data_IF_198435939892
#
_entry.id   IF_198435939892
#
_cell.length_a   1.000
_cell.length_b   1.000
_cell.length_c   1.000
_cell.angle_alpha   90.00
_cell.angle_beta   90.00
_cell.angle_gamma   90.00
#
_symmetry.space_group_name_H-M   'P 1'
#
loop_
_entity.id
_entity.type
_entity.pdbx_description
1 polymer ?
#
# COMPACT_ATOMS: atom_id res chain seq x y z
N UNK A 1 -25.42 -9.53 -10.83
CA UNK A 1 -24.91 -9.70 -12.10
C UNK A 1 -23.85 -10.08 -11.88
N UNK A 2 -22.84 -10.85 -12.74
CA UNK A 2 -21.23 -11.40 -12.17
C UNK A 2 -20.29 -9.97 -12.76
N UNK A 3 -19.74 -9.66 -12.09
CA UNK A 3 -18.53 -8.43 -11.75
C UNK A 3 -17.91 -9.10 -13.39
N UNK A 4 -17.55 -8.00 -14.40
CA UNK A 4 -16.95 -8.17 -15.76
C UNK A 4 -15.32 -8.05 -15.05
N UNK A 5 -14.61 -9.35 -15.96
CA UNK A 5 -13.20 -8.78 -15.43
C UNK A 5 -12.65 -8.33 -17.14
N UNK A 6 -11.74 -7.96 -17.56
CA UNK A 6 -11.05 -7.01 -18.43
C UNK A 6 -9.17 -7.04 -18.50
N UNK A 7 -9.02 -7.83 -19.81
CA UNK A 7 -7.31 -7.37 -19.68
C UNK A 7 -7.05 -6.49 -20.60
N UNK A 8 -7.90 -5.51 -21.13
CA UNK A 8 -6.90 -4.34 -21.95
C UNK A 8 -7.74 -3.13 -21.86
N UNK A 9 -6.46 -2.29 -21.76
CA UNK A 9 -6.73 -0.55 -21.56
C UNK A 9 -7.74 -0.21 -22.57
N UNK A 10 -8.07 -1.05 -23.82
CA UNK A 10 -9.20 -0.41 -24.51
C UNK A 10 -10.44 -1.15 -23.93
N UNK A 11 -10.69 -2.13 -23.29
CA UNK A 11 -11.99 -2.58 -22.37
C UNK A 11 -12.18 -1.87 -21.44
N UNK A 12 -11.16 -1.64 -20.61
CA UNK A 12 -11.36 -0.73 -19.37
C UNK A 12 -11.78 1.04 -19.85
N UNK A 13 -11.14 1.51 -20.80
CA UNK A 13 -11.43 2.88 -21.19
C UNK A 13 -13.31 2.86 -21.66
N UNK A 14 -13.78 2.21 -22.89
CA UNK A 14 -15.17 1.59 -23.63
C UNK A 14 -15.69 1.58 -22.41
N UNK A 15 -15.92 1.11 -21.18
CA UNK A 15 -16.76 0.18 -20.03
C UNK A 15 -16.71 1.95 -19.19
N UNK A 16 -15.77 2.62 -18.68
CA UNK A 16 -16.08 3.87 -17.93
C UNK A 16 -16.44 4.65 -18.99
N UNK A 17 -16.45 5.28 -20.42
CA UNK A 17 -16.59 6.13 -21.32
C UNK A 17 -18.15 6.07 -21.09
N UNK A 18 -18.71 4.73 -20.83
CA UNK A 18 -20.50 4.68 -20.69
C UNK A 18 -20.93 5.06 -19.24
N UNK A 19 -20.02 4.56 -18.73
CA UNK A 19 -20.23 5.19 -17.34
C UNK A 19 -20.35 6.72 -17.24
N UNK A 20 -19.55 7.22 -18.05
CA UNK A 20 -19.49 8.31 -17.89
C UNK A 20 -20.23 9.42 -18.48
N UNK A 21 -20.43 8.78 -19.73
CA UNK A 21 -21.88 9.59 -20.53
C UNK A 21 -23.23 9.20 -19.49
N UNK A 22 -23.45 8.31 -18.75
CA UNK A 22 -24.51 8.14 -17.48
C UNK A 22 -24.01 9.15 -16.52
N UNK A 23 -23.08 9.66 -16.20
CA UNK A 23 -23.08 10.81 -15.44
C UNK A 23 -22.13 10.05 -14.35
N UNK A 24 -21.65 9.20 -14.15
CA UNK A 24 -21.50 8.24 -13.10
C UNK A 24 -20.23 8.36 -12.37
N UNK A 25 -20.33 8.77 -10.87
CA UNK A 25 -18.39 8.47 -10.66
C UNK A 25 -18.16 7.23 -10.41
N UNK A 26 -16.53 7.20 -10.51
CA UNK A 26 -15.69 6.13 -10.58
C UNK A 26 -14.52 6.13 -9.59
N UNK A 27 -14.33 5.34 -8.71
CA UNK A 27 -13.49 4.72 -7.74
C UNK A 27 -12.30 3.68 -8.24
N UNK A 28 -11.12 3.97 -7.74
CA UNK A 28 -10.45 3.47 -8.17
C UNK A 28 -9.55 2.26 -7.14
N UNK A 29 -9.49 0.98 -7.17
CA UNK A 29 -8.62 0.32 -5.73
C UNK A 29 -7.84 -0.34 -6.61
N UNK A 30 -6.45 0.17 -6.26
CA UNK A 30 -5.01 -0.40 -7.14
C UNK A 30 -4.63 -1.53 -6.27
N UNK A 31 -4.58 -2.69 -6.88
CA UNK A 31 -3.92 -3.68 -6.22
C UNK A 31 -3.22 -4.57 -6.64
N UNK A 32 -2.59 -5.41 -5.99
CA UNK A 32 -1.21 -6.21 -7.21
C UNK A 32 -1.94 -7.95 -7.07
N UNK A 33 -3.38 -7.75 -6.25
CA UNK A 33 -3.81 -9.19 -6.53
C UNK A 33 -3.80 -9.90 -4.84
N UNK A 34 -4.26 -11.20 -4.83
CA UNK A 34 -3.95 -11.77 -4.17
C UNK A 34 -4.94 -11.34 -2.32
N UNK A 35 -6.26 -10.91 -2.99
CA UNK A 35 -6.78 -10.03 -2.05
C UNK A 35 -7.15 -10.61 -0.76
N UNK A 36 -6.89 -9.73 0.09
CA UNK A 36 -7.73 -10.15 1.76
C UNK A 36 -8.23 -9.12 2.53
N UNK A 37 -8.70 -9.06 3.69
CA UNK A 37 -9.53 -8.44 3.91
C UNK A 37 -9.75 -6.93 4.23
N UNK A 38 -7.75 -6.39 4.46
CA UNK A 38 -7.46 -5.43 4.04
C UNK A 38 -7.17 -4.61 2.99
N UNK A 39 -7.61 -5.71 1.79
CA UNK A 39 -8.06 -5.04 0.13
C UNK A 39 -9.89 -4.90 -0.18
N UNK A 40 -10.74 -5.93 0.81
CA UNK A 40 -11.61 -5.53 0.92
C UNK A 40 -12.10 -4.28 1.60
N UNK A 41 -11.66 -3.85 2.48
CA UNK A 41 -12.03 -2.67 3.21
C UNK A 41 -12.21 -1.20 2.18
N UNK A 42 -10.84 -1.42 1.49
CA UNK A 42 -10.77 -0.05 0.33
C UNK A 42 -11.86 -0.48 -0.63
N UNK A 43 -12.25 -1.46 -1.14
CA UNK A 43 -13.31 -1.94 -2.25
C UNK A 43 -14.46 -1.27 -1.50
N UNK A 44 -15.05 -1.79 -0.11
CA UNK A 44 -15.92 -1.10 0.55
C UNK A 44 -16.18 0.34 0.58
N UNK A 45 -14.76 0.85 1.17
CA UNK A 45 -15.03 2.66 1.24
C UNK A 45 -15.28 3.07 -0.46
N UNK A 46 -14.92 2.40 -1.23
CA UNK A 46 -14.83 2.65 -2.88
C UNK A 46 -16.25 2.98 -3.31
N UNK A 47 -16.62 2.04 -3.08
CA UNK A 47 -18.32 1.55 -3.46
C UNK A 47 -19.23 2.04 -2.34
N UNK A 48 -18.53 2.46 -1.46
CA UNK A 48 -19.40 3.69 -0.90
C UNK A 48 -19.48 5.01 -0.95
N UNK A 49 -18.63 5.19 -1.44
CA UNK A 49 -18.11 6.80 -2.29
C UNK A 49 -18.41 6.82 -3.56
N UNK A 50 -19.13 5.84 -4.26
CA UNK A 50 -18.57 5.99 -5.89
C UNK A 50 -20.07 5.05 -6.37
N UNK A 51 -20.44 5.55 -7.54
CA UNK A 51 -21.55 4.80 -8.32
C UNK A 51 -21.07 3.70 -9.14
N UNK A 52 -19.64 3.53 -9.01
CA UNK A 52 -18.84 2.47 -9.81
C UNK A 52 -17.40 2.26 -9.06
N UNK A 53 -17.21 0.94 -9.13
CA UNK A 53 -15.50 0.62 -8.25
C UNK A 53 -15.09 0.30 -9.40
N UNK A 54 -13.50 0.53 -10.01
CA UNK A 54 -12.91 -0.48 -10.53
C UNK A 54 -11.42 -0.95 -9.43
N UNK A 55 -11.52 -2.04 -9.55
CA UNK A 55 -10.23 -3.19 -9.04
C UNK A 55 -8.86 -3.26 -10.23
N UNK A 56 -8.17 -2.51 -9.89
CA UNK A 56 -6.65 -3.72 -10.51
C UNK A 56 -6.31 -4.73 -10.27
N UNK A 57 -5.91 -5.41 -10.69
CA UNK A 57 -5.32 -6.52 -9.82
C UNK A 57 -4.14 -6.85 -11.11
N UNK A 58 -3.00 -6.25 -10.93
CA UNK A 58 -1.66 -6.78 -11.85
C UNK A 58 -0.37 -6.35 -10.65
N UNK A 59 0.35 -7.44 -10.81
CA UNK A 59 1.38 -7.80 -10.02
C UNK A 59 2.44 -6.75 -10.78
N UNK A 60 2.68 -5.05 -10.22
CA UNK A 60 3.83 -4.58 -11.29
C UNK A 60 5.06 -5.12 -11.44
N UNK A 61 5.28 -5.31 -12.32
CA UNK A 61 7.00 -6.14 -12.47
C UNK A 61 8.51 -4.53 -12.02
N UNK A 62 7.58 -3.76 -12.35
CA UNK A 62 8.62 -1.96 -12.58
C UNK A 62 8.81 -1.85 -11.11
N UNK A 63 7.90 -2.07 -10.21
CA UNK A 63 8.25 -1.75 -8.72
C UNK A 63 9.41 -2.55 -7.73
N UNK A 64 9.65 -3.70 -8.54
CA UNK A 64 10.57 -4.84 -7.56
C UNK A 64 11.96 -4.68 -8.25
N UNK A 65 12.98 -5.13 -7.26
CA UNK A 65 14.07 -5.44 -7.11
C UNK A 65 14.46 -6.72 -7.71
N UNK A 66 15.89 -6.82 -8.39
CA UNK A 66 15.90 -7.47 -8.27
C UNK A 66 16.63 -8.85 -7.56
N UNK A 67 16.36 -8.56 -6.76
CA UNK A 67 16.40 -9.40 -5.39
C UNK A 67 14.66 -9.41 -4.36
N UNK A 68 13.94 -9.44 -5.05
CA UNK A 68 12.38 -9.32 -4.42
C UNK A 68 11.33 -10.45 -4.81
N UNK A 69 10.37 -10.55 -4.49
CA UNK A 69 9.44 -11.41 -4.27
C UNK A 69 8.58 -11.64 -5.66
N UNK A 70 9.38 -10.92 -7.03
CA UNK A 70 8.17 -10.33 -7.97
C UNK A 70 7.90 -12.19 -8.63
N UNK A 71 8.80 -13.05 -8.67
CA UNK A 71 8.19 -14.88 -8.82
C UNK A 71 7.39 -15.32 -8.25
N UNK A 72 7.53 -15.06 -6.81
CA UNK A 72 6.93 -16.15 -5.32
C UNK A 72 5.60 -15.03 -5.14
N UNK A 73 5.27 -13.81 -5.65
CA UNK A 73 4.38 -12.96 -5.54
C UNK A 73 2.77 -13.85 -5.42
N UNK A 74 1.61 -13.68 -4.65
CA UNK A 74 1.09 -14.69 -5.16
C UNK A 74 0.01 -14.29 -5.89
N UNK A 75 -1.10 -15.15 -6.74
CA UNK A 75 -1.92 -15.01 -7.81
C UNK A 75 -2.74 -15.99 -7.40
N UNK A 76 -4.43 -15.41 -7.62
CA UNK A 76 -5.32 -16.48 -7.47
C UNK A 76 -6.78 -15.29 -7.75
N UNK A 77 -6.44 -15.24 -9.37
CA UNK A 77 -7.66 -14.63 -10.04
C UNK A 77 -9.21 -14.64 -10.02
N UNK A 78 -9.20 -16.46 -9.53
CA UNK A 78 -10.56 -16.54 -9.18
C UNK A 78 -11.26 -15.93 -7.84
N UNK A 79 -10.73 -16.19 -7.02
CA UNK A 79 -10.97 -15.95 -5.48
C UNK A 79 -10.83 -14.63 -5.41
N UNK A 80 -9.91 -13.91 -5.97
CA UNK A 80 -9.97 -12.41 -6.18
C UNK A 80 -11.14 -11.84 -6.77
N UNK A 81 -11.42 -12.28 -7.68
CA UNK A 81 -12.79 -12.23 -8.66
C UNK A 81 -14.47 -12.50 -7.78
N UNK A 82 -13.95 -13.19 -6.92
CA UNK A 82 -15.46 -13.48 -5.68
C UNK A 82 -15.46 -12.72 -5.17
N UNK A 83 -14.21 -12.22 -4.23
CA UNK A 83 -14.16 -11.05 -3.25
C UNK A 83 -14.07 -9.64 -3.55
N UNK A 84 -13.82 -9.60 -4.74
CA UNK A 84 -14.41 -8.34 -5.57
C UNK A 84 -16.29 -8.48 -5.48
N UNK A 85 -16.52 -9.78 -5.99
CA UNK A 85 -18.06 -9.27 -6.76
C UNK A 85 -18.72 -9.41 -5.02
N UNK A 86 -18.55 -10.18 -4.52
CA UNK A 86 -18.68 -10.18 -2.94
C UNK A 86 -19.40 -8.74 -2.29
N UNK A 87 -17.91 -7.95 -2.92
CA UNK A 87 -17.71 -6.45 -1.87
C UNK A 87 -18.23 -5.26 -2.92
N UNK A 88 -19.23 -5.85 -4.25
CA UNK A 88 -19.91 -4.90 -4.86
C UNK A 88 -18.73 -4.53 -5.73
N UNK A 89 -17.78 -4.23 -6.43
CA UNK A 89 -16.75 -3.45 -7.43
C UNK A 89 -17.71 -4.61 -8.68
N UNK A 90 -17.45 -3.31 -9.61
CA UNK A 90 -18.17 -3.21 -10.55
C UNK A 90 -17.18 -3.90 -12.18
N UNK A 91 -15.95 -3.59 -12.07
CA UNK A 91 -15.05 -4.28 -13.11
C UNK A 91 -13.74 -4.46 -12.27
N UNK A 92 -13.41 -5.47 -12.63
CA UNK A 92 -11.80 -5.55 -12.50
C UNK A 92 -10.84 -5.54 -13.79
N UNK A 93 -9.65 -4.86 -13.62
CA UNK A 93 -8.60 -4.83 -14.44
C UNK A 93 -7.56 -5.75 -14.08
N UNK A 94 -7.51 -7.12 -15.01
CA UNK A 94 -6.64 -7.73 -14.89
C UNK A 94 -5.81 -7.67 -16.10
N UNK A 95 -4.56 -6.56 -16.24
CA UNK A 95 -3.95 -7.07 -17.94
C UNK A 95 -2.27 -7.65 -17.29
N UNK A 96 -2.08 -8.45 -18.89
CA UNK A 96 -0.75 -8.82 -18.84
C UNK A 96 0.49 -7.59 -18.67
N UNK A 97 1.69 -7.82 -18.03
CA UNK A 97 2.87 -7.20 -17.96
C UNK A 97 3.21 -6.19 -19.99
N UNK A 98 2.90 -7.04 -20.97
CA UNK A 98 2.92 -6.29 -22.37
C UNK A 98 1.76 -5.87 -22.54
N UNK A 99 0.87 -5.20 -21.93
CA UNK A 99 -0.47 -4.49 -22.16
C UNK A 99 0.26 -3.00 -21.30
N UNK A 100 0.72 -2.88 -19.99
CA UNK A 100 1.17 -2.27 -19.08
C UNK A 100 2.25 -1.59 -19.71
N UNK A 101 3.11 -2.12 -20.12
CA UNK A 101 4.47 -2.08 -20.55
C UNK A 101 5.00 -2.36 -22.09
N UNK A 102 4.38 -2.08 -22.66
CA UNK A 102 4.57 -2.53 -24.68
C UNK A 102 6.30 -2.28 -24.86
N UNK A 103 6.61 -2.86 -25.95
CA UNK A 103 8.25 -2.86 -26.42
C UNK A 103 8.53 -1.48 -26.69
N UNK A 104 9.35 -1.10 -26.23
CA UNK A 104 10.15 -0.21 -26.28
C UNK A 104 9.62 0.95 -25.28
N UNK A 105 8.63 0.70 -24.24
CA UNK A 105 8.56 1.45 -23.05
C UNK A 105 9.45 2.07 -22.39
N UNK A 106 9.40 3.55 -22.36
CA UNK A 106 10.72 4.50 -21.73
C UNK A 106 10.48 5.32 -20.88
N UNK A 107 9.10 5.41 -21.01
CA UNK A 107 8.64 6.91 -20.26
C UNK A 107 8.15 6.31 -18.04
N UNK A 108 8.84 6.92 -17.29
CA UNK A 108 8.55 6.74 -16.15
C UNK A 108 8.20 8.41 -15.42
N UNK A 109 7.41 8.38 -13.96
CA UNK A 109 7.44 8.98 -13.18
C UNK A 109 8.07 8.86 -12.21
N UNK A 110 8.85 9.77 -11.64
CA UNK A 110 9.62 9.29 -10.68
C UNK A 110 9.42 10.58 -9.77
N UNK A 111 9.57 10.29 -8.49
CA UNK A 111 9.65 11.48 -7.44
C UNK A 111 11.38 11.58 -6.30
N UNK A 112 11.43 12.59 -6.23
CA UNK A 112 12.86 13.08 -4.88
C UNK A 112 12.12 13.41 -3.74
N UNK A 113 12.92 13.40 -2.63
CA UNK A 113 12.36 13.44 -1.50
C UNK A 113 11.74 12.94 -0.28
N UNK A 114 10.45 12.56 -0.82
CA UNK A 114 9.16 11.75 0.26
C UNK A 114 9.99 9.91 -0.51
N UNK A 115 10.93 9.72 -1.22
CA UNK A 115 11.48 8.76 -1.40
C UNK A 115 12.72 8.13 -1.26
N UNK A 116 13.39 9.39 -0.55
CA UNK A 116 15.02 8.97 -0.18
C UNK A 116 14.83 8.97 1.29
N UNK A 117 13.67 8.43 2.11
CA UNK A 117 13.36 8.01 3.40
C UNK A 117 13.06 6.46 2.98
N UNK A 118 12.94 5.80 4.74
CA UNK A 118 12.09 4.64 4.66
C UNK A 118 12.52 3.57 3.73
N UNK A 119 10.99 2.74 2.88
CA UNK A 119 11.19 1.83 2.02
C UNK A 119 12.44 2.70 0.34
N UNK A 120 11.83 3.78 0.54
CA UNK A 120 13.06 4.39 -0.64
C UNK A 120 14.68 3.78 -0.22
N UNK A 121 15.06 3.75 0.85
CA UNK A 121 16.96 3.76 0.89
C UNK A 121 16.85 2.12 0.91
N UNK A 122 15.80 1.72 0.97
CA UNK A 122 16.20 -0.40 0.86
C UNK A 122 15.70 -0.33 -0.62
N UNK A 123 14.50 0.08 -1.08
CA UNK A 123 14.31 -0.30 -2.38
C UNK A 123 14.38 0.40 -3.36
N UNK A 124 15.52 1.31 -3.77
CA UNK A 124 15.72 2.80 -4.99
C UNK A 124 14.82 2.54 -5.82
N UNK A 125 14.46 1.26 -6.31
CA UNK A 125 13.65 1.81 -7.98
C UNK A 125 12.31 1.28 -7.72
N UNK A 126 11.98 1.25 -5.87
CA UNK A 126 10.52 0.52 -5.91
C UNK A 126 9.17 1.97 -5.86
N UNK A 127 9.61 3.11 -5.96
CA UNK A 127 8.64 4.08 -5.81
C UNK A 127 8.93 4.47 -7.19
N UNK A 128 9.71 4.32 -7.98
CA UNK A 128 9.55 5.36 -9.52
C UNK A 128 8.45 4.03 -10.11
N UNK A 129 8.85 2.62 -9.59
CA UNK A 129 7.83 1.44 -10.44
C UNK A 129 6.48 1.83 -9.83
N UNK A 130 6.45 2.30 -8.10
CA UNK A 130 4.39 2.63 -8.11
C UNK A 130 4.01 3.66 -9.15
N UNK A 131 5.24 5.15 -8.81
CA UNK A 131 4.00 6.68 -9.18
C UNK A 131 4.07 6.16 -11.29
N UNK A 132 4.61 5.50 -11.48
CA UNK A 132 4.79 4.73 -12.93
C UNK A 132 3.30 4.10 -12.88
N UNK A 133 3.53 3.43 -12.22
CA UNK A 133 1.65 2.00 -12.77
C UNK A 133 0.60 2.72 -12.24
N UNK A 134 0.88 3.86 -11.29
CA UNK A 134 -0.41 4.15 -10.19
C UNK A 134 -0.71 5.29 -11.12
N UNK A 135 0.30 6.72 -11.98
CA UNK A 135 0.07 7.32 -13.29
C UNK A 135 -0.41 6.63 -14.06
N UNK A 136 -0.47 5.24 -14.79
CA UNK A 136 -0.76 4.90 -16.01
C UNK A 136 -2.21 4.23 -15.37
N UNK A 137 -2.51 3.55 -14.40
CA UNK A 137 -3.90 3.57 -14.05
C UNK A 137 -4.47 4.93 -14.10
N UNK A 138 -4.32 5.79 -13.42
CA UNK A 138 -5.38 7.08 -13.23
C UNK A 138 -5.26 7.27 -14.97
N UNK A 139 -4.53 7.05 -16.03
CA UNK A 139 -4.95 7.54 -16.92
C UNK A 139 -6.08 7.01 -17.54
N UNK A 140 -5.58 5.63 -17.31
CA UNK A 140 -6.59 4.82 -17.84
C UNK A 140 -7.74 4.73 -17.65
N UNK A 141 -7.92 4.50 -16.05
CA UNK A 141 -9.57 4.34 -15.41
C UNK A 141 -9.80 6.06 -15.26
N UNK A 142 -9.30 7.48 -15.08
CA UNK A 142 -9.41 8.57 -15.03
C UNK A 142 -10.35 8.33 -13.74
N UNK A 143 -10.17 7.96 -12.58
CA UNK A 143 -10.99 7.76 -11.51
C UNK A 143 -11.31 9.08 -10.47
N UNK A 144 -12.70 9.32 -9.96
CA UNK A 144 -12.85 10.68 -9.28
C UNK A 144 -12.11 10.28 -7.87
N UNK A 145 -11.76 9.19 -7.29
CA UNK A 145 -10.94 9.16 -6.29
C UNK A 145 -10.41 7.59 -6.15
N UNK A 146 -9.36 7.28 -5.62
CA UNK A 146 -8.29 6.47 -5.57
C UNK A 146 -8.05 5.95 -3.83
N UNK A 147 -8.51 4.80 -3.70
CA UNK A 147 -8.52 4.19 -2.54
C UNK A 147 -6.90 3.40 -2.22
N UNK A 148 -6.01 3.86 -0.89
CA UNK A 148 -4.72 3.13 -0.70
C UNK A 148 -5.00 2.81 0.31
N UNK A 149 -4.03 1.76 1.07
CA UNK A 149 -4.07 1.89 2.38
C UNK A 149 -3.33 2.45 3.40
N UNK A 150 -3.48 3.02 4.84
CA UNK A 150 -2.43 3.49 5.43
C UNK A 150 -1.47 2.86 5.44
N UNK A 151 -1.55 1.61 5.97
CA UNK A 151 -0.48 0.34 6.29
C UNK A 151 0.68 0.69 5.14
N UNK A 152 0.57 1.32 4.31
CA UNK A 152 1.86 1.36 3.18
C UNK A 152 1.91 2.82 3.01
N UNK A 153 1.97 3.40 4.41
CA UNK A 153 1.89 4.98 4.51
C UNK A 153 2.70 6.06 3.70
N UNK A 154 3.94 5.53 3.50
CA UNK A 154 5.00 6.01 2.74
C UNK A 154 4.27 6.10 1.38
N UNK A 155 3.98 5.46 1.02
CA UNK A 155 3.70 5.38 -0.65
C UNK A 155 2.39 5.93 -0.77
N UNK A 156 1.39 6.34 0.10
CA UNK A 156 0.43 7.23 0.65
C UNK A 156 0.71 8.20 0.19
N UNK A 157 1.41 8.49 0.92
CA UNK A 157 2.15 9.76 1.34
C UNK A 157 2.84 10.10 -0.40
N UNK A 158 3.54 9.36 -0.74
CA UNK A 158 4.08 9.75 -2.06
C UNK A 158 3.09 9.72 -3.23
N UNK A 159 1.82 9.27 -3.61
CA UNK A 159 0.72 8.98 -4.73
C UNK A 159 0.10 10.34 -4.28
N UNK A 160 -0.05 10.45 -2.91
CA UNK A 160 -1.19 12.08 -2.62
C UNK A 160 -0.17 13.29 -2.91
N UNK A 161 1.23 13.51 -2.95
CA UNK A 161 2.16 14.06 -3.48
C UNK A 161 2.21 14.40 -4.52
N UNK A 162 2.02 13.21 -5.61
CA UNK A 162 2.46 13.47 -7.13
C UNK A 162 0.97 13.56 -7.99
N UNK A 163 -0.24 13.11 -6.83
CA UNK A 163 -1.38 13.78 -7.66
C UNK A 163 -1.48 15.04 -7.39
N UNK A 164 -1.28 15.97 -6.37
CA UNK A 164 -0.77 17.57 -6.16
C UNK A 164 -0.14 18.43 -7.02
N UNK A 165 1.39 18.00 -7.31
CA UNK A 165 2.12 18.12 -7.62
C UNK A 165 1.76 18.00 -9.25
N UNK A 166 1.02 16.93 -9.66
CA UNK A 166 1.32 16.64 -11.13
C UNK A 166 -0.43 17.34 -11.60
N UNK A 167 -1.08 18.58 -10.89
CA UNK A 167 -2.89 18.32 -11.17
C UNK A 167 -3.31 17.89 -11.21
N UNK A 168 -3.56 16.26 -11.04
CA UNK A 168 -4.54 15.52 -11.55
C UNK A 168 -5.52 15.22 -10.88
N UNK A 169 -6.62 15.17 -11.83
CA UNK A 169 -7.78 15.25 -11.19
C UNK A 169 -8.85 14.56 -10.68
N UNK A 170 -8.43 13.75 -9.20
CA UNK A 170 -9.08 13.43 -8.71
C UNK A 170 -8.21 12.90 -7.22
N UNK A 171 -9.50 13.04 -6.19
CA UNK A 171 -9.01 12.76 -4.76
C UNK A 171 -8.40 11.18 -4.42
N UNK A 172 -7.20 11.32 -3.50
CA UNK A 172 -6.45 10.21 -2.51
C UNK A 172 -7.25 10.48 -1.89
N UNK A 173 -7.73 9.10 -1.26
CA UNK A 173 -8.61 8.34 -0.41
C UNK A 173 -7.49 7.71 0.95
N UNK A 174 -7.03 7.86 1.85
CA UNK A 174 -6.59 6.71 2.80
C UNK A 174 -7.37 6.21 4.00
N UNK A 175 -6.76 5.03 3.52
CA UNK A 175 -8.29 3.99 4.03
C UNK A 175 -7.15 3.39 5.67
N UNK A 176 -8.16 2.81 6.67
CA UNK A 176 -6.85 2.60 7.79
C UNK A 176 -6.68 1.00 7.74
N UNK A 177 -5.18 0.71 8.61
CA UNK A 177 -5.00 -0.22 8.69
C UNK A 177 -5.84 -1.59 9.34
N UNK A 178 -6.35 -2.58 8.38
CA UNK A 178 -7.34 -3.71 8.94
C UNK A 178 -6.07 -4.97 9.51
N UNK A 179 -6.35 -5.29 10.25
CA UNK A 179 -5.47 -6.07 10.83
C UNK A 179 -6.05 -7.76 11.65
N UNK A 180 -5.49 -8.72 11.61
CA UNK A 180 -6.21 -9.87 11.59
C UNK A 180 -6.09 -9.70 13.30
N UNK A 181 -7.26 -10.59 13.99
CA UNK A 181 -7.27 -10.95 15.14
C UNK A 181 -6.64 -10.89 16.15
N UNK A 182 -4.96 -11.46 16.11
CA UNK A 182 -3.92 -11.27 17.37
C UNK A 182 -3.33 -9.83 17.24
N UNK A 183 -3.80 -8.82 16.07
CA UNK A 183 -3.49 -7.59 15.56
C UNK A 183 -2.08 -7.58 14.96
N UNK A 184 -1.91 -8.49 14.06
CA UNK A 184 -0.84 -7.95 12.64
C UNK A 184 -1.54 -7.41 11.74
N UNK A 185 -0.84 -6.65 10.86
CA UNK A 185 -1.64 -5.98 9.89
C UNK A 185 -1.52 -6.93 8.81
N UNK A 186 -2.65 -6.63 7.94
CA UNK A 186 -3.04 -8.01 6.84
C UNK A 186 -2.23 -7.49 5.74
N UNK A 187 -1.45 -9.04 4.97
CA UNK A 187 -0.39 -8.30 3.89
C UNK A 187 -0.46 -9.74 3.44
N UNK A 188 -0.76 -9.98 1.62
CA UNK A 188 -0.32 -11.07 1.41
C UNK A 188 0.55 -11.66 1.75
N UNK A 189 1.56 -11.48 2.24
CA UNK A 189 3.15 -11.73 2.02
C UNK A 189 3.07 -12.45 3.54
N UNK A 190 1.74 -12.29 4.99
CA UNK A 190 1.63 -13.26 5.81
C UNK A 190 1.40 -15.27 5.86
N UNK A 191 1.08 -15.32 4.39
CA UNK A 191 0.91 -16.26 3.80
C UNK A 191 2.07 -16.76 3.64
N UNK A 192 3.03 -16.26 3.82
CA UNK A 192 4.85 -17.28 3.49
C UNK A 192 5.37 -17.79 4.53
N UNK A 193 4.60 -17.59 5.47
CA UNK A 193 4.67 -17.90 7.11
C UNK A 193 4.50 -19.01 7.71
N UNK A 194 5.52 -19.92 7.96
CA UNK A 194 5.15 -20.68 8.79
C UNK A 194 4.37 -20.38 10.44
N UNK A 195 4.05 -21.36 10.74
CA UNK A 195 3.04 -21.02 12.47
C UNK A 195 4.43 -20.04 13.55
N UNK A 196 5.87 -20.90 13.15
CA UNK A 196 6.52 -20.13 13.94
C UNK A 196 7.02 -19.00 13.89
N UNK A 197 7.14 -18.61 12.83
CA UNK A 197 7.64 -17.29 11.43
C UNK A 197 6.43 -16.24 12.33
N UNK A 198 5.33 -17.03 11.96
CA UNK A 198 3.80 -16.41 11.98
C UNK A 198 3.44 -15.50 13.54
N UNK A 199 3.74 -16.42 14.66
CA UNK A 199 4.10 -16.03 15.74
C UNK A 199 5.29 -15.18 16.43
N UNK A 200 6.03 -15.24 15.88
CA UNK A 200 7.40 -14.19 15.99
C UNK A 200 6.92 -12.57 15.42
N UNK A 201 6.01 -12.96 13.57
CA UNK A 201 5.67 -11.64 13.43
C UNK A 201 4.69 -10.72 14.36
N UNK A 202 4.24 -11.21 15.18
CA UNK A 202 3.14 -10.42 16.39
C UNK A 202 4.15 -9.44 16.97
N UNK A 203 5.50 -9.70 17.01
CA UNK A 203 6.21 -8.33 17.82
C UNK A 203 6.18 -7.36 17.01
N UNK A 204 5.67 -7.26 15.83
CA UNK A 204 5.70 -6.03 15.07
C UNK A 204 4.55 -4.74 15.41
N UNK A 205 3.37 -5.88 15.59
CA UNK A 205 1.95 -5.19 16.42
C UNK A 205 2.30 -4.52 17.40
N UNK A 206 2.72 -5.46 18.50
CA UNK A 206 2.89 -4.89 20.16
C UNK A 206 4.22 -4.22 20.07
N UNK A 207 5.44 -3.94 19.06
CA UNK A 207 6.05 -2.68 19.11
C UNK A 207 5.62 -1.55 18.58
N UNK A 208 4.54 -1.73 17.65
CA UNK A 208 3.42 -0.43 17.51
C UNK A 208 3.13 0.18 18.39
N UNK A 209 1.95 -1.10 18.98
CA UNK A 209 1.36 -0.05 20.02
C UNK A 209 2.45 0.07 21.25
N UNK A 210 3.63 -0.29 21.43
CA UNK A 210 4.68 0.31 22.57
C UNK A 210 4.70 1.63 22.30
N UNK A 211 5.35 2.10 20.89
CA UNK A 211 5.29 3.42 19.95
C UNK A 211 4.02 4.43 20.52
N UNK A 212 2.91 3.56 20.08
CA UNK A 212 1.95 4.54 20.11
C UNK A 212 1.87 5.17 21.40
N UNK A 213 1.60 4.08 22.81
CA UNK A 213 1.30 4.31 24.16
C UNK A 213 2.97 5.54 24.44
N UNK A 214 3.98 5.25 24.43
CA UNK A 214 4.38 6.04 24.42
C UNK A 214 4.50 7.18 24.41
N UNK A 215 3.58 7.99 23.04
CA UNK A 215 3.45 8.94 22.72
C UNK A 215 2.24 9.56 23.41
N UNK A 216 1.67 8.58 23.90
CA UNK A 216 0.01 8.93 24.22
C UNK A 216 0.48 9.76 25.71
N UNK A 217 1.60 8.70 26.13
CA UNK A 217 1.81 8.88 27.90
C UNK A 217 2.55 10.27 28.07
N UNK A 218 3.05 10.85 27.28
CA UNK A 218 3.29 12.47 26.87
C UNK A 218 5.14 11.72 26.39
N UNK A 219 5.51 11.25 26.28
CA UNK A 219 7.02 10.75 25.46
C UNK A 219 7.16 11.44 24.24
N UNK A 220 7.94 12.50 24.15
CA UNK A 220 8.29 13.54 22.87
C UNK A 220 9.82 13.35 22.65
N UNK A 221 11.04 12.85 23.27
CA UNK A 221 12.11 12.44 22.18
C UNK A 221 11.85 11.55 21.35
N UNK A 222 12.32 11.83 20.02
CA UNK A 222 11.86 10.69 19.02
C UNK A 222 12.72 9.45 19.14
N UNK A 223 14.00 9.74 20.04
CA UNK A 223 15.23 8.96 19.84
C UNK A 223 14.72 7.74 20.99
N UNK A 224 14.06 8.41 22.24
CA UNK A 224 13.25 7.20 23.31
C UNK A 224 12.36 6.49 22.91
N UNK A 225 11.48 6.93 22.04
CA UNK A 225 10.56 6.31 21.28
C UNK A 225 10.82 5.31 20.38
N UNK A 226 12.06 5.15 19.83
CA UNK A 226 12.55 4.34 18.79
C UNK A 226 13.44 3.10 19.80
N UNK A 227 14.51 4.11 20.65
CA UNK A 227 15.25 2.83 21.12
C UNK A 227 14.26 1.81 22.18
N UNK A 228 12.97 2.19 22.72
CA UNK A 228 12.04 1.45 23.31
C UNK A 228 11.63 0.78 22.26
N UNK A 229 11.22 1.22 20.85
CA UNK A 229 10.50 -0.26 20.17
C UNK A 229 11.28 -1.11 19.23
N UNK A 230 12.99 -1.04 19.43
CA UNK A 230 13.86 -1.42 19.07
C UNK A 230 14.04 -2.36 19.95
N UNK A 231 14.57 -2.13 21.14
CA UNK A 231 14.87 -2.88 21.93
C UNK A 231 13.57 -4.19 22.42
N UNK A 232 12.24 -3.79 21.87
CA UNK A 232 11.41 -4.91 21.72
C UNK A 232 11.05 -5.72 20.56
N UNK A 233 11.55 -5.08 19.45
CA UNK A 233 11.68 -6.19 18.12
C UNK A 233 12.58 -6.94 18.34
N UNK A 234 14.16 -6.42 19.30
CA UNK A 234 15.44 -7.46 18.84
C UNK A 234 15.13 -8.35 19.96
N UNK A 235 14.01 -8.58 20.89
CA UNK A 235 13.73 -9.54 21.86
C UNK A 235 13.55 -10.25 21.23
N UNK A 236 13.22 -10.76 20.51
CA UNK A 236 12.68 -11.50 19.39
C UNK A 236 13.81 -12.25 18.40
N UNK A 237 13.82 -13.22 18.28
CA UNK A 237 15.12 -13.63 17.46
C UNK A 237 15.21 -14.24 16.34
N UNK A 238 13.72 -14.08 15.93
CA UNK A 238 13.81 -14.26 14.22
C UNK A 238 13.18 -12.58 13.59
N UNK A 239 13.71 -11.93 14.21
CA UNK A 239 13.17 -10.32 14.06
C UNK A 239 14.17 -9.53 13.46
N UNK A 240 14.78 -9.60 12.15
CA UNK A 240 15.91 -8.72 11.95
C UNK A 240 15.51 -7.45 11.42
N UNK A 241 15.77 -6.37 12.48
CA UNK A 241 15.11 -5.14 12.28
C UNK A 241 15.63 -4.07 11.00
N UNK A 242 14.62 -3.73 9.76
CA UNK A 242 15.92 -3.28 9.36
C UNK A 242 15.66 -1.42 8.93
N UNK A 243 14.33 -0.91 9.80
CA UNK A 243 14.14 0.42 10.39
C UNK A 243 13.25 0.28 11.74
N UNK A 244 13.68 1.40 12.36
CA UNK A 244 12.35 2.02 12.88
C UNK A 244 12.80 3.62 13.03
N UNK A 245 11.63 3.76 12.33
CA UNK A 245 11.79 5.57 12.23
C UNK A 245 10.54 6.58 12.75
N UNK A 246 10.97 7.63 13.57
CA UNK A 246 9.98 8.42 14.06
C UNK A 246 9.91 9.62 13.03
N UNK A 247 8.80 10.27 11.91
CA UNK A 247 9.23 10.79 10.99
C UNK A 247 7.92 11.71 11.15
N UNK A 248 8.14 13.45 10.43
CA UNK A 248 7.12 13.91 9.69
C UNK A 248 6.22 13.55 8.68
N UNK A 249 5.08 13.44 8.97
CA UNK A 249 4.08 12.68 8.24
C UNK A 249 3.95 13.30 6.39
N UNK A 250 4.38 14.46 6.23
CA UNK A 250 4.59 15.13 5.36
C UNK A 250 5.38 15.08 4.35
N UNK A 251 6.87 14.98 4.88
CA UNK A 251 8.38 15.38 4.21
C UNK A 251 8.93 13.85 4.59
N UNK A 252 8.23 12.88 5.31
CA UNK A 252 9.21 11.74 5.72
C UNK A 252 10.44 11.94 6.22
N UNK A 253 10.47 13.01 6.39
CA UNK A 253 12.11 13.35 7.30
C UNK A 253 11.84 12.64 8.96
N UNK A 254 12.81 12.45 8.77
CA UNK A 254 13.48 12.24 10.61
C UNK A 254 13.37 13.28 11.54
N UNK A 255 12.35 13.36 13.01
CA UNK A 255 12.45 14.26 13.48
C UNK A 255 12.90 13.82 15.24
N UNK A 256 13.86 14.92 15.72
CA UNK A 256 14.04 14.67 16.80
C UNK A 256 13.09 14.93 18.36
N UNK A 257 12.30 15.59 18.00
CA UNK A 257 10.65 15.81 18.79
C UNK A 257 10.05 15.73 18.15
N UNK A 258 9.21 15.05 18.84
CA UNK A 258 7.51 14.34 18.27
C UNK A 258 6.93 15.81 18.76
N UNK A 259 6.35 16.31 17.77
CA UNK A 259 5.14 17.16 17.16
C UNK A 259 4.45 17.61 16.46
N UNK A 260 3.11 17.96 16.25
CA UNK A 260 2.40 17.75 14.71
C UNK A 260 1.71 16.49 14.58
N UNK A 261 1.82 16.69 12.90
CA UNK A 261 1.57 15.38 12.24
C UNK A 261 3.00 14.15 11.95
N UNK A 262 2.78 13.25 12.82
CA UNK A 262 4.07 11.92 12.88
C UNK A 262 3.44 10.88 12.36
N UNK A 263 4.34 10.07 11.54
CA UNK A 263 4.02 8.96 11.17
C UNK A 263 5.79 8.15 11.60
N UNK A 264 5.14 7.13 12.81
CA UNK A 264 6.15 6.23 13.54
C UNK A 264 5.55 5.19 12.03
N UNK A 265 6.69 4.56 11.90
CA UNK A 265 7.22 3.52 10.92
C UNK A 265 8.56 2.53 10.92
N UNK A 266 7.84 1.14 10.58
CA UNK A 266 8.72 -0.08 10.95
C UNK A 266 8.83 -1.00 9.78
N UNK A 267 10.56 -1.67 9.40
CA UNK A 267 10.28 -2.73 8.54
C UNK A 267 11.18 -3.51 9.00
N UNK A 268 10.77 -4.99 9.44
CA UNK A 268 11.20 -6.25 10.32
C UNK A 268 10.99 -6.90 9.07
N UNK A 269 12.62 -7.58 8.87
CA UNK A 269 12.45 -9.27 8.05
C UNK A 269 12.01 -10.43 9.21
N UNK A 270 11.06 -10.94 8.99
CA UNK A 270 11.15 -12.43 10.07
C UNK A 270 11.96 -13.50 9.03
N UNK A 271 12.86 -14.19 10.11
CA UNK A 271 13.78 -15.30 9.63
C UNK A 271 14.54 -15.21 8.30
N UNK A 272 14.87 -13.59 7.66
CA UNK A 272 15.59 -13.32 6.90
C UNK A 272 14.77 -13.67 5.62
N UNK A 273 13.41 -14.06 5.78
CA UNK A 273 12.68 -14.39 4.55
C UNK A 273 11.82 -13.56 4.31
N UNK A 274 10.51 -13.20 4.97
CA UNK A 274 9.77 -12.78 4.97
C UNK A 274 9.45 -10.94 5.52
N UNK A 275 10.19 -9.90 4.51
CA UNK A 275 9.28 -8.60 4.93
C UNK A 275 8.29 -7.99 5.62
N UNK A 276 8.10 -7.68 6.04
CA UNK A 276 6.56 -6.88 6.88
C UNK A 276 7.22 -5.46 7.09
N UNK A 277 6.25 -4.54 7.17
CA UNK A 277 5.89 -3.22 7.12
C UNK A 277 4.73 -2.79 8.33
N UNK A 278 4.25 -2.60 8.80
CA UNK A 278 3.68 -2.16 10.42
C UNK A 278 4.11 0.01 10.42
N UNK A 279 3.05 0.47 10.79
CA UNK A 279 2.54 1.69 11.52
C UNK A 279 1.54 2.54 12.42
N UNK A 280 2.24 3.51 12.60
CA UNK A 280 0.89 4.70 13.38
C UNK A 280 1.05 6.04 12.86
N UNK A 281 0.07 6.43 12.75
CA UNK A 281 0.14 7.89 12.58
C UNK A 281 -0.66 8.67 13.50
N UNK A 282 -0.01 10.00 13.99
CA UNK A 282 -0.87 10.87 15.19
C UNK A 282 -0.51 11.98 14.73
N UNK A 283 -1.80 13.10 15.43
CA UNK A 283 -1.23 14.44 15.17
C UNK A 283 -1.14 14.66 17.24
N UNK A 284 -0.13 15.37 17.61
CA UNK A 284 0.33 15.72 19.03
C UNK A 284 0.76 17.48 19.26
#
# INVERSE_FOLDING_TARGET
MSIKVVHTIAEVKETVAEWRKEGLTVGLVPTMGFLHAGHQSLIKKSVEDNDRTVVSVFVNPTQFGPNEDLEAYPRDLERDTELCESTGANLIFNPEPSEMYEDGFVSFVDMNGLTNHLCGLSRPVHFRGVCTVVTKLFNIVGPNRAYFGQKDAQQLAVVKRMVKDLNMPLEIVGCPIVREADGLAMSSRNTYMNDEERSAALILSKSIKLGQQLVEDGERDAKVVRARMIELLESEPMADVEYVNVVNNLTMEDIDEIKGDILVAIAVKINDKVRLIDNFMMTV
#
